data_IF_054811925516
#
_entry.id   IF_054811925516
#
_cell.length_a   1.000
_cell.length_b   1.000
_cell.length_c   1.000
_cell.angle_alpha   90.00
_cell.angle_beta   90.00
_cell.angle_gamma   90.00
#
_symmetry.space_group_name_H-M   'P 1'
#
loop_
_entity.id
_entity.type
_entity.pdbx_description
1 polymer ?
#
# COMPACT_ATOMS: atom_id res chain seq x y z
N UNK A 1 -23.49 -4.33 -12.27
CA UNK A 1 -25.17 -4.96 -12.10
C UNK A 1 -25.02 -6.18 -12.46
N UNK A 2 -25.55 -7.12 -12.51
CA UNK A 2 -25.60 -8.91 -13.00
C UNK A 2 -26.10 -8.67 -15.11
N UNK A 3 -26.61 -7.48 -15.31
CA UNK A 3 -26.53 -6.67 -16.83
C UNK A 3 -25.27 -6.62 -17.50
N UNK A 4 -24.36 -6.65 -16.61
CA UNK A 4 -23.07 -5.78 -17.69
C UNK A 4 -22.81 -4.75 -17.41
N UNK A 5 -23.69 -3.30 -16.46
CA UNK A 5 -23.56 -2.58 -16.20
C UNK A 5 -23.01 -1.75 -15.50
N UNK A 6 -22.05 -1.20 -15.70
CA UNK A 6 -21.08 -0.35 -14.30
C UNK A 6 -21.56 -0.04 -13.36
N UNK A 7 -21.22 -0.53 -12.20
CA UNK A 7 -22.01 0.23 -10.99
C UNK A 7 -20.92 1.53 -10.30
N UNK A 8 -19.81 1.32 -10.13
CA UNK A 8 -19.10 2.26 -9.85
C UNK A 8 -17.65 2.10 -10.61
N UNK A 9 -17.06 3.02 -11.13
CA UNK A 9 -15.43 3.60 -11.35
C UNK A 9 -15.17 4.06 -10.31
N UNK A 10 -13.99 3.68 -9.82
CA UNK A 10 -12.66 4.46 -9.44
C UNK A 10 -12.39 5.38 -10.73
N UNK A 11 -12.37 6.72 -10.61
CA UNK A 11 -11.48 7.29 -11.02
C UNK A 11 -10.18 8.24 -10.89
N UNK A 12 -9.97 6.61 -10.82
CA UNK A 12 -8.22 6.63 -10.24
C UNK A 12 -7.74 8.11 -11.30
N UNK A 13 -7.82 7.43 -12.53
CA UNK A 13 -7.10 7.93 -13.97
C UNK A 13 -7.05 9.60 -13.85
N UNK A 14 -8.50 9.74 -13.54
CA UNK A 14 -8.70 11.57 -12.54
C UNK A 14 -8.15 12.47 -11.66
N UNK A 15 -7.60 11.57 -10.90
CA UNK A 15 -7.05 11.89 -9.77
C UNK A 15 -5.76 11.52 -9.48
N UNK A 16 -4.89 10.94 -10.82
CA UNK A 16 -3.95 10.25 -10.92
C UNK A 16 -2.51 11.39 -10.59
N UNK A 17 -1.57 11.85 -10.17
CA UNK A 17 -0.80 12.77 -10.22
C UNK A 17 -0.05 12.50 -11.26
N UNK A 18 0.41 13.87 -12.00
CA UNK A 18 0.96 14.18 -13.19
C UNK A 18 2.43 13.02 -13.74
N UNK A 19 2.36 12.49 -14.69
CA UNK A 19 3.42 11.64 -15.03
C UNK A 19 3.42 10.08 -14.15
N UNK A 20 2.36 9.93 -13.70
CA UNK A 20 1.46 8.55 -13.29
C UNK A 20 1.32 7.51 -14.32
N UNK A 21 1.72 6.23 -14.57
CA UNK A 21 1.17 5.68 -15.79
C UNK A 21 -0.33 5.42 -16.25
N UNK A 22 -0.49 5.74 -17.63
CA UNK A 22 -2.10 5.19 -17.72
C UNK A 22 -2.06 3.94 -17.46
N UNK A 23 -1.49 2.86 -17.49
CA UNK A 23 -1.99 1.59 -16.98
C UNK A 23 -2.76 1.84 -15.66
N UNK A 24 -2.49 2.26 -14.91
CA UNK A 24 -3.29 2.29 -13.23
C UNK A 24 -2.16 1.87 -12.22
N UNK A 25 -2.46 1.30 -11.24
CA UNK A 25 -2.07 0.60 -10.11
C UNK A 25 -2.31 -0.88 -10.08
N UNK A 26 -1.13 -1.35 -9.88
CA UNK A 26 -0.92 -2.91 -9.75
C UNK A 26 -0.36 -3.11 -8.05
N UNK A 27 -0.60 -4.64 -7.48
CA UNK A 27 0.10 -5.20 -6.50
C UNK A 27 -0.27 -4.55 -5.30
N UNK A 28 -1.46 -4.07 -4.71
CA UNK A 28 -2.79 -3.59 -3.92
C UNK A 28 -2.55 -4.16 -2.39
N UNK A 29 -1.79 -3.56 -1.10
CA UNK A 29 -1.81 -3.99 -0.04
C UNK A 29 -2.95 -2.87 0.56
N UNK A 30 -3.58 -3.20 1.69
CA UNK A 30 -4.10 -2.47 2.85
C UNK A 30 -3.10 -1.90 3.13
N UNK A 31 -2.77 -1.19 4.44
CA UNK A 31 -1.89 -0.66 4.82
C UNK A 31 -2.40 0.52 6.39
N UNK A 32 -1.68 0.15 7.43
CA UNK A 32 -2.05 0.80 8.83
C UNK A 32 -0.76 1.77 8.90
N UNK A 33 -0.94 2.95 7.69
CA UNK A 33 0.09 4.16 7.53
C UNK A 33 0.27 5.23 9.02
N UNK A 34 -1.09 5.98 8.93
CA UNK A 34 -1.59 7.02 9.90
C UNK A 34 -1.56 6.22 11.11
N UNK A 35 -1.50 4.92 11.52
CA UNK A 35 -2.86 4.68 12.87
C UNK A 35 -3.89 5.69 12.65
N UNK A 36 -4.63 5.74 11.98
CA UNK A 36 -6.22 6.02 12.43
C UNK A 36 -7.10 4.96 12.52
N UNK A 37 -7.76 5.19 12.54
CA UNK A 37 -9.01 4.08 12.39
C UNK A 37 -9.32 3.69 10.73
N UNK A 38 -8.72 4.21 10.35
CA UNK A 38 -9.07 3.76 8.50
C UNK A 38 -7.74 3.61 7.82
N UNK A 39 -7.57 2.32 7.48
CA UNK A 39 -6.59 1.99 6.25
C UNK A 39 -6.63 2.54 5.13
N UNK A 40 -5.48 3.04 5.07
CA UNK A 40 -4.74 3.19 3.39
C UNK A 40 -4.80 2.60 2.59
N UNK A 41 -5.04 2.38 0.97
CA UNK A 41 -4.05 1.40 0.51
C UNK A 41 -2.76 1.80 -0.46
N UNK A 42 -1.68 0.99 -0.42
CA UNK A 42 -0.37 0.88 -0.71
C UNK A 42 -0.72 0.49 -2.42
N UNK A 43 -0.07 0.58 -3.17
CA UNK A 43 0.06 0.58 -4.50
C UNK A 43 1.33 0.19 -5.58
N UNK A 44 1.80 -0.14 -6.77
CA UNK A 44 2.89 0.45 -7.41
C UNK A 44 2.47 0.98 -9.05
N UNK A 45 2.59 1.09 -9.71
CA UNK A 45 2.72 1.59 -11.46
C UNK A 45 2.36 0.17 -12.05
N UNK A 46 1.03 0.08 -12.43
CA UNK A 46 1.05 -1.33 -13.19
C UNK A 46 2.04 -1.18 -14.45
N UNK A 47 2.64 -2.41 -14.90
CA UNK A 47 3.21 -2.96 -15.53
C UNK A 47 4.27 -2.57 -15.57
N UNK A 48 5.04 -1.46 -14.94
CA UNK A 48 6.52 -0.99 -14.89
C UNK A 48 7.15 -1.33 -13.78
N UNK A 49 8.38 -1.08 -13.50
CA UNK A 49 9.31 -1.08 -12.35
C UNK A 49 9.11 0.68 -12.07
N UNK A 50 8.15 1.02 -11.31
CA UNK A 50 7.53 2.39 -11.67
C UNK A 50 7.63 3.11 -9.71
N UNK A 51 6.30 3.68 -9.39
CA UNK A 51 6.77 4.53 -8.66
C UNK A 51 5.57 3.78 -7.01
N UNK A 52 5.19 4.13 -6.20
CA UNK A 52 4.36 3.80 -5.22
C UNK A 52 3.48 4.68 -5.12
N UNK A 53 2.23 4.26 -4.57
CA UNK A 53 1.61 5.50 -3.80
C UNK A 53 0.70 4.89 -2.49
N UNK A 54 0.06 5.66 -1.48
CA UNK A 54 -0.65 5.84 -0.86
C UNK A 54 -2.01 6.34 -1.54
N UNK A 55 -2.99 5.98 -1.28
CA UNK A 55 -4.42 6.71 -1.46
C UNK A 55 -5.30 5.81 -0.83
N UNK A 56 -6.42 6.64 -0.83
CA UNK A 56 -8.10 6.34 -0.03
C UNK A 56 -8.82 5.55 -0.96
N UNK A 57 -8.91 4.03 -0.28
CA UNK A 57 -9.11 3.29 -1.00
C UNK A 57 -10.55 3.17 -1.66
N UNK A 58 -11.80 4.01 -1.06
CA UNK A 58 -12.99 4.52 -1.60
C UNK A 58 -13.28 5.46 -2.50
N UNK A 59 -12.19 6.81 -2.54
CA UNK A 59 -12.43 7.25 -3.63
C UNK A 59 -10.74 7.15 -4.41
N UNK A 60 -9.90 7.01 -4.55
CA UNK A 60 -9.07 6.53 -5.19
C UNK A 60 -8.03 7.84 -5.29
N UNK A 61 -8.65 8.57 -4.48
CA UNK A 61 -7.32 9.71 -4.02
C UNK A 61 -6.30 9.16 -4.09
N UNK A 62 -5.15 9.58 -4.91
CA UNK A 62 -3.52 10.07 -4.07
C UNK A 62 -2.99 10.94 -3.39
N UNK A 63 -3.24 10.09 -2.30
CA UNK A 63 -2.18 10.95 -0.29
C UNK A 63 -1.04 11.24 -0.72
N UNK A 64 -0.21 10.12 -1.43
CA UNK A 64 1.32 10.25 -1.62
C UNK A 64 2.09 9.44 -2.68
N UNK A 65 3.08 9.92 -3.02
CA UNK A 65 3.69 9.30 -4.34
C UNK A 65 5.11 9.20 -3.97
N UNK A 66 5.48 8.40 -4.25
CA UNK A 66 7.11 7.80 -4.01
C UNK A 66 7.92 7.68 -5.01
N UNK A 67 8.55 8.63 -5.32
CA UNK A 67 9.18 7.88 -6.71
C UNK A 67 10.39 6.73 -6.69
N UNK A 68 9.83 5.82 -7.69
CA UNK A 68 10.87 4.49 -6.96
C UNK A 68 11.35 3.68 -8.68
N UNK A 69 11.79 2.76 -8.81
CA UNK A 69 11.47 1.76 -9.71
C UNK A 69 11.29 0.32 -8.94
N UNK A 70 9.88 0.35 -8.66
CA UNK A 70 9.30 -0.68 -7.71
C UNK A 70 9.25 -1.89 -8.40
N UNK A 71 10.14 -3.13 -8.11
CA UNK A 71 9.62 -4.66 -8.96
C UNK A 71 9.36 -5.16 -7.95
N UNK A 72 9.31 -5.17 -6.52
CA UNK A 72 8.25 -5.90 -5.84
C UNK A 72 8.09 -4.20 -4.89
N UNK A 73 6.37 -4.76 -4.13
CA UNK A 73 5.92 -3.96 -3.15
C UNK A 73 5.71 -5.15 -2.08
N UNK A 74 5.73 -4.52 -0.99
CA UNK A 74 4.94 -5.37 0.15
C UNK A 74 4.98 -4.03 1.36
N UNK A 75 4.11 -4.73 2.30
CA UNK A 75 3.26 -3.96 3.62
C UNK A 75 3.32 -4.66 4.65
N UNK A 76 4.32 -4.06 5.78
CA UNK A 76 4.77 -4.94 6.74
C UNK A 76 4.89 -3.95 8.01
N UNK A 77 4.26 -4.19 9.04
CA UNK A 77 5.06 -3.27 10.57
C UNK A 77 6.54 -4.29 10.38
N UNK A 78 7.65 -3.20 10.27
CA UNK A 78 9.05 -4.12 10.82
C UNK A 78 9.86 -3.24 11.66
N UNK A 79 9.46 -1.85 11.47
CA UNK A 79 10.14 -0.88 12.62
C UNK A 79 9.60 0.52 12.90
N UNK A 80 9.78 0.47 14.43
CA UNK A 80 8.65 1.89 15.15
C UNK A 80 8.41 0.99 16.29
N UNK A 81 7.23 1.60 15.58
CA UNK A 81 5.60 0.98 16.62
C UNK A 81 4.90 0.25 15.71
N UNK A 82 3.16 0.03 16.07
CA UNK A 82 2.48 -1.04 15.38
C UNK A 82 2.08 -0.97 13.70
N UNK A 83 2.41 0.56 13.19
CA UNK A 83 2.05 1.00 11.93
C UNK A 83 2.72 0.14 10.98
N UNK A 84 2.16 0.47 10.14
CA UNK A 84 3.09 -0.40 8.27
C UNK A 84 4.11 0.17 8.20
N UNK A 85 5.12 -0.46 7.32
CA UNK A 85 5.78 0.51 6.18
C UNK A 85 5.40 0.11 5.42
N UNK A 86 6.32 0.53 4.51
CA UNK A 86 6.43 0.51 2.61
C UNK A 86 7.37 -0.19 2.53
N UNK A 87 7.66 -1.64 1.87
CA UNK A 87 9.05 -2.07 1.54
C UNK A 87 9.41 -2.36 -0.15
N UNK A 88 10.12 -1.64 -0.79
CA UNK A 88 10.35 -1.77 -2.23
C UNK A 88 11.63 -2.03 -2.30
N UNK A 89 11.32 -3.96 -3.13
CA UNK A 89 12.61 -4.07 -3.74
C UNK A 89 12.94 -3.41 -5.13
N UNK A 90 14.01 -2.81 -5.29
CA UNK A 90 14.36 -1.85 -6.33
C UNK A 90 15.45 -2.56 -6.92
N UNK A 91 15.46 -3.21 -7.63
CA UNK A 91 16.67 -4.36 -8.45
C UNK A 91 17.27 -5.22 -7.44
N UNK A 92 18.40 -4.54 -6.69
CA UNK A 92 18.90 -5.31 -5.36
C UNK A 92 18.80 -5.06 -4.42
N UNK A 93 18.41 -3.28 -3.86
CA UNK A 93 18.35 -2.44 -3.02
C UNK A 93 16.68 -3.17 -2.08
N UNK A 94 17.06 -2.57 -1.02
CA UNK A 94 16.17 -2.48 0.07
C UNK A 94 15.15 -1.48 0.21
N UNK A 95 14.06 -0.96 -0.26
CA UNK A 95 14.00 0.55 0.78
C UNK A 95 12.32 0.04 1.35
N UNK A 96 12.73 0.72 2.67
CA UNK A 96 11.86 0.84 3.56
C UNK A 96 11.10 2.21 4.01
N UNK A 97 10.31 2.56 3.92
CA UNK A 97 9.55 3.75 4.13
C UNK A 97 8.77 3.63 5.74
N UNK A 98 8.77 4.43 6.71
CA UNK A 98 7.94 4.47 7.60
C UNK A 98 7.68 5.51 7.50
N UNK A 99 6.52 5.81 8.26
CA UNK A 99 5.85 7.63 8.99
C UNK A 99 6.31 8.14 9.71
N UNK A 100 6.98 8.82 9.86
CA UNK A 100 7.71 10.07 10.76
C UNK A 100 6.54 10.80 11.65
N UNK A 101 5.24 10.67 11.24
CA UNK A 101 4.10 11.38 12.22
C UNK A 101 4.13 10.82 13.35
N UNK A 102 3.58 11.71 14.54
CA UNK A 102 3.23 10.91 15.62
C UNK A 102 2.69 10.07 15.86
N UNK A 103 2.49 8.89 16.33
CA UNK A 103 2.07 7.73 16.31
C UNK A 103 0.59 8.50 17.56
N UNK A 104 -0.67 8.08 16.84
CA UNK A 104 -1.92 8.75 17.01
C UNK A 104 -2.48 7.77 18.29
N UNK A 105 -2.25 6.20 18.43
CA UNK A 105 -2.61 5.06 19.30
C UNK A 105 -1.32 4.53 19.58
N UNK A 106 -0.21 5.40 20.26
CA UNK A 106 1.10 4.73 21.44
C UNK A 106 0.89 3.61 21.85
N UNK A 107 -0.65 2.94 22.05
CA UNK A 107 -0.62 1.75 23.23
C UNK A 107 -1.26 0.66 23.00
N UNK A 108 -1.18 0.59 21.27
CA UNK A 108 -2.12 -0.35 20.56
C UNK A 108 -0.22 -1.18 20.41
N UNK A 109 -0.96 -2.53 20.29
CA UNK A 109 0.02 -3.97 20.54
C UNK A 109 0.71 -4.06 18.89
N UNK A 110 2.15 -4.32 18.39
CA UNK A 110 2.52 -4.84 17.17
C UNK A 110 1.86 -5.81 16.65
N UNK A 111 1.53 -5.38 15.25
CA UNK A 111 0.55 -6.62 15.03
C UNK A 111 1.39 -7.89 14.37
N UNK A 112 2.65 -8.64 14.72
CA UNK A 112 2.88 -9.37 15.01
C UNK A 112 2.69 -10.45 16.23
N UNK A 113 2.11 -9.46 17.20
CA UNK A 113 1.61 -10.20 18.48
C UNK A 113 0.12 -11.06 18.02
N UNK A 114 -0.57 -10.64 16.96
CA UNK A 114 -1.73 -11.48 16.15
C UNK A 114 -0.86 -12.83 15.14
N UNK A 115 -1.48 -13.50 15.49
CA UNK A 115 -1.47 -15.18 14.19
C UNK A 115 -2.01 -14.54 13.59
N UNK A 116 -2.94 -13.92 12.84
CA UNK A 116 -3.42 -13.53 11.63
C UNK A 116 -2.48 -12.91 10.85
N UNK A 117 -2.20 -11.85 11.57
CA UNK A 117 -1.19 -10.77 11.02
C UNK A 117 -0.22 -11.99 10.47
N UNK A 118 1.07 -12.71 11.47
CA UNK A 118 2.02 -13.33 11.57
C UNK A 118 1.84 -14.52 10.12
N UNK A 119 0.75 -15.18 9.84
CA UNK A 119 0.22 -16.01 9.00
C UNK A 119 0.27 -15.01 7.38
N UNK A 120 -0.13 -14.24 7.66
CA UNK A 120 -0.29 -13.14 6.42
C UNK A 120 1.05 -12.68 5.63
N UNK A 121 1.82 -12.01 6.92
CA UNK A 121 3.12 -11.07 6.26
C UNK A 121 3.83 -12.13 6.28
N UNK A 122 4.48 -12.84 7.20
CA UNK A 122 5.47 -13.84 7.58
C UNK A 122 5.91 -15.16 6.06
N UNK A 123 4.80 -15.63 5.71
CA UNK A 123 5.20 -16.44 4.36
C UNK A 123 4.02 -15.63 2.88
N UNK A 124 5.20 -14.55 2.80
CA UNK A 124 3.67 -13.83 1.43
C UNK A 124 4.52 -14.98 0.53
N UNK A 125 3.49 -14.96 -0.06
CA UNK A 125 3.08 -15.66 -1.59
C UNK A 125 2.34 -14.95 -2.57
N UNK A 126 2.63 -14.64 -3.42
CA UNK A 126 1.86 -13.85 -4.69
C UNK A 126 0.32 -14.79 -4.73
N UNK A 127 0.18 -15.97 -4.80
CA UNK A 127 -0.80 -17.08 -4.18
C UNK A 127 -1.65 -17.15 -3.08
N UNK A 128 -1.17 -16.23 -1.93
CA UNK A 128 -1.45 -16.47 -0.93
C UNK A 128 -1.30 -15.29 -0.35
N UNK A 129 -2.42 -14.46 -0.79
CA UNK A 129 -2.52 -12.94 -0.46
C UNK A 129 -3.28 -12.39 0.90
#
# INVERSE_FOLDING_TARGET
>A
DSSGRMVFDYKMDDVAPKGWTASGVEVIHTIDWTGGRRQLACAKERHTSGDVCLFEPLSGKFLRRFREKADRLYVADVTGDWREEIIVLSGSELHVYHNAAANPRPKEKRFWSSRNYRRLKQCHNYYSP
#
